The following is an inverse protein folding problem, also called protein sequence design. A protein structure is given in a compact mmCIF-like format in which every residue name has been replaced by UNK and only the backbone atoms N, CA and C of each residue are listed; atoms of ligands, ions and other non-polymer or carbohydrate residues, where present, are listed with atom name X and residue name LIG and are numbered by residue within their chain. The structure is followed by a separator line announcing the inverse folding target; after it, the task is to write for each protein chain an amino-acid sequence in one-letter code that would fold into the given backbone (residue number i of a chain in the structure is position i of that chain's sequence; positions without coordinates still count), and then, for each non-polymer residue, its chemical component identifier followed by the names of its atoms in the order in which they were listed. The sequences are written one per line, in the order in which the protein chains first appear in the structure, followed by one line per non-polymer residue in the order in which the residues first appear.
data_IF_836310521187
#
_entry.id   IF_836310521187
#
_cell.length_a   1.000
_cell.length_b   1.000
_cell.length_c   1.000
_cell.angle_alpha   90.00
_cell.angle_beta   90.00
_cell.angle_gamma   90.00
#
_symmetry.space_group_name_H-M   'P 1'
#
loop_
_entity.id
_entity.type
_entity.pdbx_description
1 polymer ?
#
# COMPACT_ATOMS: atom_id res chain seq x y z
N UNK A 1 8.72 -16.39 -12.50
CA UNK A 1 7.50 -15.77 -11.52
C UNK A 1 7.27 -15.79 -10.22
N UNK A 2 7.85 -17.25 -10.12
CA UNK A 2 8.32 -17.19 -8.34
C UNK A 2 9.35 -15.99 -7.12
N UNK A 3 10.17 -15.80 -7.88
CA UNK A 3 11.15 -14.89 -7.30
C UNK A 3 10.32 -13.55 -6.35
N UNK A 4 9.59 -13.59 -6.91
CA UNK A 4 8.59 -11.81 -6.44
C UNK A 4 7.82 -12.36 -5.24
N UNK A 5 7.64 -13.68 -4.80
CA UNK A 5 6.77 -13.34 -3.66
C UNK A 5 7.19 -13.90 -2.28
N UNK A 6 6.76 -13.36 -1.21
CA UNK A 6 7.66 -13.92 0.07
C UNK A 6 7.75 -15.37 0.50
N UNK A 7 9.01 -15.91 0.20
CA UNK A 7 9.30 -17.61 0.59
C UNK A 7 8.92 -17.67 2.86
N UNK A 8 8.05 -18.82 2.83
CA UNK A 8 8.31 -19.65 3.76
C UNK A 8 9.57 -19.71 4.49
N UNK A 9 10.17 -18.81 5.17
CA UNK A 9 11.35 -19.50 6.25
C UNK A 9 11.28 -20.52 7.30
N UNK A 10 10.29 -20.65 7.99
CA UNK A 10 9.51 -21.65 8.85
C UNK A 10 8.81 -22.76 8.32
N UNK A 11 8.64 -23.14 7.31
CA UNK A 11 7.76 -24.56 6.76
C UNK A 11 8.07 -24.60 5.05
N UNK A 12 7.58 -25.11 4.34
CA UNK A 12 7.68 -25.86 3.16
C UNK A 12 7.55 -24.36 2.53
N UNK A 13 8.22 -24.12 1.54
CA UNK A 13 8.51 -23.47 0.38
C UNK A 13 7.60 -23.00 -0.60
N UNK A 14 6.30 -22.76 -0.22
CA UNK A 14 5.05 -22.30 -1.24
C UNK A 14 4.67 -21.27 -0.73
N UNK A 15 3.98 -20.38 -1.88
CA UNK A 15 3.07 -19.17 -1.90
C UNK A 15 1.48 -20.15 -1.59
N UNK A 16 1.19 -21.36 -1.72
CA UNK A 16 -0.10 -21.20 -1.64
C UNK A 16 -0.55 -22.11 -0.27
N UNK A 17 -1.71 -22.33 0.36
CA UNK A 17 -1.98 -22.26 1.45
C UNK A 17 -1.35 -21.51 2.59
N UNK A 18 -1.10 -20.43 2.47
CA UNK A 18 -0.53 -19.32 3.21
C UNK A 18 -1.28 -18.17 3.10
N UNK A 19 -0.90 -17.30 3.93
CA UNK A 19 -1.41 -15.58 3.79
C UNK A 19 -1.11 -14.77 4.87
N UNK A 20 -1.61 -13.63 4.87
CA UNK A 20 -0.70 -12.52 6.02
C UNK A 20 -1.92 -12.77 6.88
N UNK A 21 -1.16 -12.95 7.93
CA UNK A 21 -2.19 -13.37 9.36
C UNK A 21 -2.83 -11.75 10.24
N UNK A 22 -1.68 -11.10 10.02
CA UNK A 22 -1.75 -9.43 10.41
C UNK A 22 -0.98 -8.60 9.97
N UNK A 23 -1.03 -7.05 10.07
CA UNK A 23 0.12 -6.14 9.67
C UNK A 23 -0.52 -5.03 11.00
N UNK A 24 0.41 -4.21 10.79
CA UNK A 24 1.12 -2.83 11.42
C UNK A 24 1.34 -1.83 11.14
N UNK A 25 0.60 -0.86 10.26
CA UNK A 25 1.30 0.57 9.74
C UNK A 25 2.02 1.21 10.30
N UNK A 26 3.14 1.72 10.07
CA UNK A 26 4.10 2.57 10.62
C UNK A 26 3.90 3.82 10.06
N UNK A 27 3.76 5.14 10.44
CA UNK A 27 3.19 6.56 10.34
C UNK A 27 4.52 6.93 9.88
N UNK A 28 5.32 6.69 9.13
CA UNK A 28 6.54 7.45 9.02
C UNK A 28 6.93 9.00 8.64
N UNK A 29 5.62 9.34 8.13
CA UNK A 29 5.94 11.14 8.29
C UNK A 29 5.81 11.78 9.40
N UNK A 30 5.09 10.98 10.56
CA UNK A 30 4.95 11.54 12.00
C UNK A 30 6.33 11.40 12.41
N UNK A 31 7.57 10.48 11.92
CA UNK A 31 8.24 10.71 12.55
C UNK A 31 9.35 11.37 12.33
N UNK A 32 9.23 11.37 10.78
CA UNK A 32 10.62 13.20 9.89
C UNK A 32 9.71 14.08 10.49
N UNK A 33 8.61 14.33 10.58
CA UNK A 33 8.02 16.19 10.98
C UNK A 33 8.46 16.28 12.61
N UNK A 34 9.05 15.28 13.19
CA UNK A 34 9.60 15.52 14.73
C UNK A 34 10.97 15.92 14.92
N UNK A 35 11.32 15.70 12.96
CA UNK A 35 13.08 15.76 13.39
C UNK A 35 12.95 17.11 12.30
N UNK A 36 12.07 17.89 11.73
CA UNK A 36 12.18 19.07 10.84
C UNK A 36 12.86 20.32 11.73
N UNK A 37 13.14 20.24 13.11
CA UNK A 37 13.61 21.21 14.25
C UNK A 37 15.23 21.17 13.97
N UNK A 38 15.37 20.06 13.73
CA UNK A 38 17.49 20.35 13.40
C UNK A 38 17.73 20.31 12.38
N UNK A 39 18.55 21.24 12.23
CA UNK A 39 18.96 22.38 10.80
C UNK A 39 19.80 21.31 10.26
N UNK A 40 20.69 20.33 10.64
CA UNK A 40 21.19 19.93 10.01
C UNK A 40 20.74 18.93 9.50
N UNK A 41 21.05 18.08 8.44
CA UNK A 41 20.21 17.30 7.21
C UNK A 41 20.63 15.95 7.88
N UNK A 42 21.98 15.36 8.05
CA UNK A 42 22.56 14.63 8.47
C UNK A 42 21.99 13.98 9.67
N UNK A 43 22.13 14.68 10.59
CA UNK A 43 21.51 14.73 11.93
C UNK A 43 20.17 14.44 12.00
N UNK A 44 19.29 15.17 10.96
CA UNK A 44 18.08 15.04 10.81
C UNK A 44 17.66 13.58 10.44
N UNK A 45 18.33 12.97 9.49
CA UNK A 45 18.34 12.02 9.00
C UNK A 45 18.67 10.55 9.93
N UNK A 46 19.80 11.04 11.10
CA UNK A 46 20.49 9.65 11.67
C UNK A 46 19.11 10.04 12.91
N UNK A 47 18.82 10.90 13.13
CA UNK A 47 17.72 10.79 14.47
C UNK A 47 16.32 10.29 13.81
N UNK A 48 15.42 10.52 12.20
CA UNK A 48 14.96 9.48 11.79
C UNK A 48 15.07 8.28 11.91
N UNK A 49 16.05 7.96 11.92
CA UNK A 49 16.47 6.29 11.59
C UNK A 49 16.60 6.13 12.94
N UNK A 50 17.00 6.53 14.13
CA UNK A 50 17.22 6.18 15.65
C UNK A 50 15.48 6.21 15.97
N UNK A 51 14.29 6.62 15.35
CA UNK A 51 13.34 6.90 15.79
C UNK A 51 12.35 5.87 15.01
N UNK A 52 12.96 5.45 13.73
CA UNK A 52 12.05 4.15 12.77
C UNK A 52 12.50 2.93 13.37
N UNK A 53 13.80 3.18 14.43
CA UNK A 53 14.30 2.06 14.41
C UNK A 53 13.36 1.29 15.56
N UNK A 54 13.44 2.51 16.64
CA UNK A 54 12.63 2.62 18.33
C UNK A 54 11.19 1.42 17.60
N UNK A 55 10.22 2.32 16.80
CA UNK A 55 8.37 1.73 16.51
C UNK A 55 9.04 0.47 15.61
N UNK A 56 9.88 0.60 14.89
CA UNK A 56 10.27 -1.16 14.15
C UNK A 56 10.32 -1.83 15.30
N UNK A 57 10.65 -2.02 16.53
CA UNK A 57 10.46 -2.92 17.39
C UNK A 57 9.41 -3.28 18.51
N UNK A 58 8.85 -2.08 18.26
CA UNK A 58 7.45 -1.74 19.16
C UNK A 58 6.37 -2.41 17.92
N UNK A 59 6.63 -2.14 16.92
CA UNK A 59 5.80 -3.17 16.05
C UNK A 59 5.57 -4.67 15.54
N UNK A 60 7.42 -4.83 15.86
CA UNK A 60 7.66 -6.36 15.64
C UNK A 60 6.87 -7.21 16.95
N UNK A 61 7.45 -6.32 18.19
CA UNK A 61 6.43 -7.19 19.16
C UNK A 61 4.91 -7.40 19.32
N UNK A 62 4.46 -6.43 18.88
CA UNK A 62 2.81 -6.04 19.03
C UNK A 62 2.61 -7.30 17.87
N UNK A 63 3.06 -7.37 17.06
CA UNK A 63 2.78 -8.39 16.03
C UNK A 63 3.20 -9.90 16.03
N UNK A 64 4.37 -10.27 17.12
CA UNK A 64 4.69 -11.14 17.39
C UNK A 64 3.46 -11.56 19.34
N UNK A 65 2.88 -10.11 19.88
CA UNK A 65 1.83 -10.72 20.89
C UNK A 65 0.63 -11.29 20.05
N UNK A 66 0.30 -10.58 19.10
CA UNK A 66 -0.98 -11.33 17.89
C UNK A 66 -0.87 -12.13 17.81
N UNK A 67 0.00 -13.09 17.34
CA UNK A 67 0.39 -14.20 16.54
C UNK A 67 0.06 -15.43 17.90
N UNK A 68 1.10 -15.23 18.75
CA UNK A 68 0.75 -15.92 20.08
C UNK A 68 -0.66 -15.93 20.41
N UNK A 69 -1.71 -15.02 20.34
CA UNK A 69 -2.68 -14.86 21.26
C UNK A 69 -4.27 -15.74 19.52
N UNK A 70 -3.63 -15.42 18.42
CA UNK A 70 -4.03 -16.29 17.50
C UNK A 70 -3.82 -17.34 17.50
N UNK A 71 -2.77 -18.55 18.27
CA UNK A 71 -2.40 -19.27 18.13
C UNK A 71 -3.10 -19.92 19.12
N UNK A 72 -3.96 -19.47 20.09
CA UNK A 72 -5.16 -20.39 20.90
C UNK A 72 -6.58 -20.20 20.62
N UNK A 73 -6.63 -19.86 19.30
CA UNK A 73 -7.88 -19.88 18.55
C UNK A 73 -8.24 -21.55 18.06
N UNK A 74 -9.41 -21.83 17.36
CA UNK A 74 -9.84 -22.76 17.65
C UNK A 74 -10.03 -23.09 16.22
N UNK A 75 -9.73 -24.23 15.42
CA UNK A 75 -10.05 -24.65 14.07
C UNK A 75 -11.32 -24.29 13.66
N UNK A 76 -12.60 -24.99 14.45
CA UNK A 76 -13.69 -24.05 14.40
C UNK A 76 -14.46 -23.02 14.07
N UNK A 77 -13.72 -22.12 14.60
CA UNK A 77 -13.69 -20.60 14.50
C UNK A 77 -13.79 -20.05 13.10
N UNK A 78 -12.97 -20.63 12.15
CA UNK A 78 -11.97 -20.28 10.76
C UNK A 78 -12.33 -21.55 9.92
N UNK A 79 -13.60 -22.01 9.96
CA UNK A 79 -14.27 -23.23 8.96
C UNK A 79 -13.64 -23.13 7.77
N UNK A 80 -13.37 -21.88 6.89
CA UNK A 80 -13.74 -21.61 5.41
C UNK A 80 -11.59 -22.23 5.04
N UNK A 81 -11.11 -21.63 6.01
CA UNK A 81 -9.89 -21.19 6.12
C UNK A 81 -8.83 -22.58 6.56
N UNK A 82 -9.80 -23.63 7.93
CA UNK A 82 -9.49 -24.88 7.95
C UNK A 82 -10.36 -25.73 7.63
N UNK A 83 -10.70 -25.96 6.27
CA UNK A 83 -11.27 -26.80 5.40
C UNK A 83 -10.52 -27.91 4.87
N UNK A 84 -9.12 -26.99 4.44
CA UNK A 84 -8.51 -27.65 3.24
C UNK A 84 -7.58 -26.41 2.54
N UNK A 85 -8.13 -25.35 2.97
CA UNK A 85 -7.03 -24.20 2.01
C UNK A 85 -6.01 -23.61 2.91
N UNK A 86 -5.78 -23.62 4.15
CA UNK A 86 -4.43 -23.12 4.99
C UNK A 86 -3.91 -24.61 4.88
N UNK A 87 -2.43 -24.70 4.65
CA UNK A 87 -1.26 -25.52 4.80
C UNK A 87 -1.42 -26.92 6.15
N UNK A 88 -1.84 -27.69 5.80
CA UNK A 88 -1.85 -28.24 6.94
C UNK A 88 -2.79 -28.67 7.74
N UNK A 89 -3.61 -27.82 7.26
CA UNK A 89 -5.44 -27.65 8.31
C UNK A 89 -5.92 -28.74 8.18
N UNK A 90 -6.25 -29.64 6.89
CA UNK A 90 -6.59 -30.98 7.18
C UNK A 90 -6.45 -32.01 8.04
N UNK A 91 -5.41 -31.57 8.77
CA UNK A 91 -4.91 -32.57 9.79
C UNK A 91 -5.76 -32.22 11.07
N UNK A 92 -6.37 -30.81 11.59
CA UNK A 92 -7.08 -30.51 12.16
C UNK A 92 -8.46 -30.93 12.51
N UNK A 93 -8.94 -31.43 14.04
CA UNK A 93 -10.14 -31.10 14.33
C UNK A 93 -10.44 -29.97 15.07
N UNK A 94 -12.20 -29.87 14.77
CA UNK A 94 -12.70 -28.58 15.09
C UNK A 94 -12.15 -28.27 16.06
N UNK A 95 -11.80 -28.77 17.75
CA UNK A 95 -11.67 -27.81 18.39
C UNK A 95 -9.99 -28.17 18.66
N UNK A 96 -9.30 -28.37 17.32
CA UNK A 96 -7.74 -28.17 17.48
C UNK A 96 -7.48 -27.39 17.93
N UNK A 97 -6.64 -26.23 18.15
CA UNK A 97 -5.76 -25.19 18.25
C UNK A 97 -5.01 -25.02 16.83
N UNK A 98 -5.09 -23.69 15.89
CA UNK A 98 -4.74 -23.59 15.03
C UNK A 98 -3.29 -23.41 14.92
N UNK A 99 -2.47 -23.44 15.88
CA UNK A 99 -1.24 -23.32 16.19
C UNK A 99 -0.31 -24.15 15.58
N UNK A 100 -0.31 -25.28 15.13
CA UNK A 100 0.53 -26.42 14.54
C UNK A 100 0.66 -25.38 13.18
N UNK A 101 -0.02 -24.87 12.29
CA UNK A 101 -0.44 -24.86 10.88
C UNK A 101 -0.24 -22.99 10.99
N UNK A 102 -0.38 -22.27 11.79
CA UNK A 102 -0.60 -20.74 11.35
C UNK A 102 0.78 -20.32 11.48
N UNK A 103 1.98 -20.74 12.06
CA UNK A 103 3.23 -20.47 11.75
C UNK A 103 3.48 -20.24 10.45
N UNK A 104 3.04 -20.51 9.49
CA UNK A 104 3.27 -20.60 8.24
C UNK A 104 2.90 -19.23 7.63
N UNK A 105 2.04 -18.24 8.32
CA UNK A 105 1.42 -16.85 8.25
C UNK A 105 2.56 -15.61 8.08
N UNK A 106 2.38 -14.55 7.48
CA UNK A 106 3.25 -13.96 7.04
C UNK A 106 2.56 -12.69 8.30
N UNK A 107 3.38 -11.97 9.75
CA UNK A 107 3.79 -10.88 9.82
C UNK A 107 3.79 -9.48 9.14
N UNK A 108 2.98 -8.41 8.97
CA UNK A 108 3.05 -7.75 7.52
C UNK A 108 3.52 -5.97 8.82
N UNK A 109 4.84 -5.87 8.56
CA UNK A 109 5.33 -4.76 8.81
C UNK A 109 5.18 -3.66 7.91
N UNK A 110 3.96 -2.68 8.07
CA UNK A 110 3.54 -1.47 7.17
C UNK A 110 3.85 -0.44 6.96
N UNK A 111 4.05 0.51 5.99
CA UNK A 111 4.20 1.69 6.02
C UNK A 111 3.76 2.60 5.14
N UNK A 112 3.42 4.00 5.28
CA UNK A 112 2.48 5.02 4.64
C UNK A 112 3.15 6.23 4.58
N UNK A 113 3.25 7.26 3.41
CA UNK A 113 3.73 8.34 3.63
C UNK A 113 5.14 8.47 2.95
N UNK A 114 5.81 7.59 2.27
CA UNK A 114 7.01 8.04 1.98
C UNK A 114 7.11 9.00 1.59
N UNK A 115 6.41 9.60 0.31
CA UNK A 115 6.75 11.21 -0.38
C UNK A 115 6.80 12.06 0.65
N UNK A 116 5.86 12.01 1.76
CA UNK A 116 5.71 12.97 2.73
C UNK A 116 6.72 13.23 3.74
N UNK A 117 6.93 12.21 3.99
CA UNK A 117 8.44 11.87 4.91
C UNK A 117 9.36 12.32 4.17
N UNK A 118 9.71 12.58 3.05
CA UNK A 118 10.93 12.39 2.36
C UNK A 118 10.74 14.10 2.10
N UNK A 119 9.64 15.01 1.78
CA UNK A 119 9.32 16.47 1.94
C UNK A 119 9.69 16.41 3.26
N UNK A 120 9.42 16.12 4.03
CA UNK A 120 9.95 16.70 6.03
C UNK A 120 11.42 16.60 6.24
N UNK A 121 12.09 15.33 5.49
CA UNK A 121 13.57 15.68 5.89
C UNK A 121 14.60 15.71 4.64
N UNK A 122 13.78 16.06 3.50
CA UNK A 122 15.09 17.03 2.49
C UNK A 122 14.34 17.75 1.64
N UNK A 123 12.74 18.17 1.81
CA UNK A 123 11.88 19.25 1.13
C UNK A 123 11.39 18.94 -0.70
N UNK A 124 12.10 17.35 -1.02
CA UNK A 124 11.46 16.76 -2.07
C UNK A 124 10.70 15.64 -1.75
N UNK A 125 9.97 14.90 -2.54
CA UNK A 125 9.30 13.31 -2.77
C UNK A 125 10.46 12.59 -3.86
N UNK A 126 10.63 11.13 -3.30
CA UNK A 126 11.37 10.81 -4.49
C UNK A 126 10.62 10.77 -5.76
N UNK A 127 9.71 11.12 -6.39
CA UNK A 127 9.35 11.27 -7.82
C UNK A 127 10.12 12.81 -8.48
N UNK A 128 10.61 13.26 -7.84
CA UNK A 128 11.32 14.77 -8.01
C UNK A 128 12.81 14.42 -8.49
N UNK A 129 13.26 13.97 -7.64
CA UNK A 129 14.69 13.88 -7.79
C UNK A 129 15.69 12.46 -7.26
N UNK A 130 16.97 12.31 -7.90
CA UNK A 130 17.43 10.91 -7.29
C UNK A 130 18.05 10.59 -6.11
N UNK A 131 18.43 11.94 -5.32
CA UNK A 131 18.99 12.04 -4.09
C UNK A 131 17.27 11.69 -2.95
N UNK A 132 16.35 12.44 -2.74
CA UNK A 132 14.85 12.17 -2.57
C UNK A 132 15.01 9.95 -2.85
N UNK A 133 15.27 9.94 -4.06
CA UNK A 133 14.91 8.57 -4.27
C UNK A 133 15.82 7.72 -3.96
N UNK A 134 16.87 7.98 -3.65
CA UNK A 134 17.93 6.76 -2.67
C UNK A 134 17.81 6.94 -1.12
N UNK A 135 17.46 8.10 -0.83
CA UNK A 135 16.95 8.21 0.61
C UNK A 135 15.77 7.48 0.78
N UNK A 136 14.39 7.28 0.27
CA UNK A 136 13.52 6.53 -0.10
C UNK A 136 14.18 5.31 0.25
N UNK A 137 14.73 4.73 -1.11
CA UNK A 137 15.10 3.48 -0.73
C UNK A 137 15.85 3.21 0.13
N UNK A 138 16.47 3.73 0.88
CA UNK A 138 17.42 3.63 1.77
C UNK A 138 16.09 3.63 3.03
N UNK A 139 15.26 4.25 3.31
CA UNK A 139 14.24 3.85 4.32
C UNK A 139 13.39 2.38 4.57
N UNK A 140 13.10 2.30 3.17
CA UNK A 140 12.15 1.04 2.88
C UNK A 140 13.06 -0.18 2.97
N UNK A 141 14.71 -0.17 2.63
CA UNK A 141 15.71 -0.92 2.60
C UNK A 141 16.05 -1.74 4.19
N UNK A 142 15.87 -0.35 4.91
CA UNK A 142 16.36 -0.43 6.53
C UNK A 142 14.88 -1.15 7.22
N UNK A 143 13.88 -0.93 6.82
CA UNK A 143 12.26 -1.49 7.05
C UNK A 143 12.43 -3.33 6.73
N UNK A 144 12.89 -3.38 5.38
CA UNK A 144 13.04 -4.48 5.20
C UNK A 144 14.71 -5.29 5.76
N UNK A 145 15.34 -4.61 6.05
CA UNK A 145 16.52 -5.29 6.87
C UNK A 145 16.34 -5.91 8.27
N UNK A 146 15.59 -5.03 8.98
CA UNK A 146 14.86 -4.77 10.04
C UNK A 146 13.93 -6.23 10.15
N UNK A 147 12.39 -6.07 9.19
CA UNK A 147 12.09 -7.43 9.02
C UNK A 147 12.87 -8.49 9.02
N UNK A 148 14.00 -8.93 8.61
CA UNK A 148 14.52 -10.18 8.04
C UNK A 148 14.57 -10.62 9.68
N UNK A 149 15.39 -9.68 10.28
CA UNK A 149 15.95 -9.32 11.55
C UNK A 149 14.65 -10.29 12.62
N UNK A 150 13.82 -9.89 12.68
CA UNK A 150 13.12 -10.40 13.56
C UNK A 150 12.44 -11.56 12.88
N UNK A 151 12.26 -11.44 12.15
CA UNK A 151 12.01 -13.06 11.48
C UNK A 151 12.98 -14.23 12.07
N UNK A 152 14.38 -14.00 12.00
CA UNK A 152 15.27 -14.64 13.05
C UNK A 152 15.24 -14.86 14.60
N UNK A 153 14.81 -13.56 14.48
CA UNK A 153 14.45 -13.27 16.34
C UNK A 153 13.21 -14.34 17.37
N UNK A 154 12.30 -14.21 16.39
CA UNK A 154 10.92 -14.58 16.38
C UNK A 154 10.62 -15.69 16.15
N UNK A 155 11.65 -16.57 15.45
CA UNK A 155 11.23 -17.25 14.45
C UNK A 155 9.92 -17.47 13.37
N UNK A 156 9.78 -16.92 12.96
CA UNK A 156 8.26 -16.09 12.57
C UNK A 156 8.55 -15.25 11.31
N UNK A 157 7.78 -15.60 9.88
CA UNK A 157 7.48 -14.84 8.63
C UNK A 157 7.07 -13.66 9.23
N UNK A 158 8.00 -12.58 9.03
CA UNK A 158 7.93 -11.02 9.03
C UNK A 158 8.18 -10.35 7.55
N UNK A 159 7.40 -9.45 7.50
CA UNK A 159 7.68 -8.96 5.51
C UNK A 159 7.33 -7.61 5.61
N UNK A 160 7.63 -7.05 4.86
CA UNK A 160 7.32 -5.64 4.42
C UNK A 160 6.18 -5.37 3.43
N UNK A 161 5.25 -4.66 4.03
CA UNK A 161 3.83 -4.56 3.31
C UNK A 161 3.63 -2.91 3.05
N UNK A 162 3.81 -2.40 1.34
CA UNK A 162 3.33 -1.31 0.83
C UNK A 162 1.64 -1.04 0.88
N UNK A 163 1.59 -0.69 2.34
CA UNK A 163 0.01 -0.77 2.90
C UNK A 163 -0.80 0.00 2.03
N UNK A 164 -2.17 -0.88 1.58
CA UNK A 164 -3.45 -0.15 0.81
C UNK A 164 -3.79 0.68 1.73
N UNK A 165 -3.50 1.93 2.16
CA UNK A 165 -4.03 2.65 3.66
C UNK A 165 -5.58 3.30 2.98
N UNK A 166 -6.47 2.50 3.08
CA UNK A 166 -7.83 3.04 2.74
C UNK A 166 -7.93 4.17 3.67
N UNK A 167 -8.32 4.14 5.25
CA UNK A 167 -8.85 4.91 6.50
C UNK A 167 -7.73 5.20 7.10
N UNK A 168 -6.55 4.84 6.93
CA UNK A 168 -5.13 5.62 7.73
C UNK A 168 -5.10 6.86 7.03
N UNK A 169 -4.68 6.81 5.67
CA UNK A 169 -4.22 7.89 4.92
C UNK A 169 -4.74 9.23 5.63
N UNK A 170 -6.09 9.46 5.59
CA UNK A 170 -6.56 10.27 6.43
C UNK A 170 -6.84 10.60 7.36
N UNK A 171 -6.55 8.97 8.70
CA UNK A 171 -6.55 9.39 10.26
C UNK A 171 -5.02 9.98 10.64
N UNK A 172 -4.27 9.37 9.81
CA UNK A 172 -3.01 9.96 10.07
C UNK A 172 -2.33 11.33 9.90
N UNK A 173 -2.40 11.89 8.52
CA UNK A 173 -2.68 13.44 8.15
C UNK A 173 -3.62 14.02 9.01
N UNK A 174 -5.02 13.62 9.56
CA UNK A 174 -5.82 14.98 10.41
C UNK A 174 -5.18 15.16 11.94
N UNK A 175 -4.20 13.78 12.20
CA UNK A 175 -3.97 13.96 13.72
C UNK A 175 -2.46 14.54 14.07
N UNK A 176 -1.53 14.37 12.42
CA UNK A 176 -0.70 14.97 12.35
C UNK A 176 -0.90 16.49 12.46
N UNK A 177 -1.26 16.84 11.17
CA UNK A 177 -2.18 18.45 11.42
C UNK A 177 -2.84 19.01 12.47
N UNK A 178 -3.56 18.08 13.37
CA UNK A 178 -3.72 18.90 14.57
C UNK A 178 -2.37 19.31 15.50
N UNK A 179 -2.09 18.40 15.57
CA UNK A 179 -0.54 18.38 16.31
C UNK A 179 0.60 19.50 16.10
N UNK A 180 0.81 19.42 14.27
CA UNK A 180 1.99 20.12 13.90
C UNK A 180 1.47 21.34 13.36
N UNK A 181 0.29 21.51 13.15
CA UNK A 181 -0.33 22.55 12.11
C UNK A 181 -0.43 21.67 10.52
N UNK A 182 -0.79 23.01 9.70
CA UNK A 182 -0.88 22.68 8.44
C UNK A 182 0.62 22.65 7.55
N UNK A 183 1.63 21.86 7.22
CA UNK A 183 2.96 21.95 6.72
C UNK A 183 3.16 21.40 4.97
N UNK A 184 3.20 22.84 4.42
CA UNK A 184 3.16 22.68 2.80
C UNK A 184 4.05 21.19 2.20
N UNK A 185 3.45 20.76 1.38
CA UNK A 185 3.74 19.28 1.02
C UNK A 185 3.94 18.00 2.20
N UNK A 186 3.35 18.46 3.24
CA UNK A 186 3.41 17.16 4.12
C UNK A 186 1.96 16.83 4.40
N UNK A 187 1.20 17.96 5.49
CA UNK A 187 -0.01 17.56 6.02
C UNK A 187 -1.03 18.31 5.34
N UNK A 188 -0.77 19.53 4.36
CA UNK A 188 -1.78 20.55 3.98
C UNK A 188 -2.66 19.86 2.76
N UNK A 189 -2.57 18.62 2.96
CA UNK A 189 -4.19 17.42 1.77
C UNK A 189 -4.72 16.48 3.16
N UNK A 190 -6.13 16.06 2.43
CA UNK A 190 -6.47 15.37 3.68
C UNK A 190 -5.96 13.61 3.82
N UNK A 191 -5.37 13.39 2.79
CA UNK A 191 -4.80 12.19 3.15
C UNK A 191 -2.84 12.42 2.97
N UNK A 192 -2.46 10.89 3.30
CA UNK A 192 -0.80 10.84 3.21
C UNK A 192 -0.65 9.73 1.88
N UNK A 193 0.09 9.75 1.02
CA UNK A 193 0.38 9.40 0.24
C UNK A 193 0.54 7.80 0.50
N UNK A 194 0.20 6.58 -0.13
CA UNK A 194 0.42 5.18 0.03
C UNK A 194 1.52 4.81 -0.10
N UNK A 195 2.14 4.12 0.99
CA UNK A 195 3.34 3.33 1.10
C UNK A 195 4.58 4.09 0.16
N UNK A 196 5.03 3.55 -0.70
CA UNK A 196 5.67 3.95 -1.59
C UNK A 196 5.88 4.70 -2.26
N UNK A 197 4.55 4.75 -3.61
CA UNK A 197 3.55 5.70 -4.27
C UNK A 197 4.51 6.69 -4.86
N UNK A 198 4.75 7.14 -5.78
CA UNK A 198 4.36 8.59 -6.09
C UNK A 198 3.43 9.77 -5.82
N UNK A 199 3.53 10.71 -5.52
CA UNK A 199 2.11 10.85 -5.31
C UNK A 199 0.95 11.22 -5.96
N UNK A 200 -0.08 10.84 -5.99
CA UNK A 200 -1.46 10.84 -7.14
C UNK A 200 -1.54 12.40 -7.96
N UNK A 201 -0.97 13.03 -7.59
CA UNK A 201 -1.42 14.59 -7.86
C UNK A 201 0.25 14.67 -8.54
N UNK A 202 1.08 14.20 -8.19
CA UNK A 202 2.20 14.62 -9.11
C UNK A 202 2.26 14.00 -11.02
N UNK A 203 2.58 15.41 -11.65
CA UNK A 203 2.12 15.33 -12.89
C UNK A 203 3.58 14.13 -13.65
N UNK A 204 3.50 13.04 -13.94
CA UNK A 204 4.41 12.10 -14.81
C UNK A 204 4.19 11.11 -15.78
N UNK A 205 4.88 10.81 -16.04
CA UNK A 205 4.79 8.94 -17.47
C UNK A 205 4.39 8.22 -16.42
N UNK A 206 3.52 7.31 -16.79
CA UNK A 206 3.33 5.92 -16.37
C UNK A 206 4.93 5.30 -16.67
N UNK A 207 5.59 5.70 -17.71
CA UNK A 207 7.21 5.14 -17.22
C UNK A 207 8.09 5.73 -15.95
N UNK A 208 8.21 7.01 -15.96
CA UNK A 208 8.56 7.96 -14.65
C UNK A 208 8.05 7.00 -13.69
N UNK A 209 6.67 6.89 -12.96
CA UNK A 209 6.38 6.40 -12.16
C UNK A 209 7.23 5.01 -12.07
N UNK A 210 6.88 4.13 -12.67
CA UNK A 210 7.64 3.13 -13.06
C UNK A 210 9.03 2.91 -12.52
N UNK A 211 9.38 3.46 -13.11
CA UNK A 211 11.42 3.42 -12.67
C UNK A 211 11.26 4.20 -11.27
N UNK A 212 10.54 5.35 -10.86
CA UNK A 212 10.66 5.34 -9.35
C UNK A 212 10.00 4.60 -8.33
N UNK A 213 9.03 3.46 -9.08
CA UNK A 213 8.23 3.03 -7.67
C UNK A 213 8.86 1.50 -8.05
N UNK A 214 9.15 0.85 -9.03
CA UNK A 214 9.60 -0.29 -9.31
C UNK A 214 11.09 -1.07 -8.43
N UNK A 215 11.96 -0.12 -8.03
CA UNK A 215 12.66 -0.84 -6.89
C UNK A 215 12.00 -1.51 -5.50
N UNK A 216 11.15 -0.34 -4.87
CA UNK A 216 10.33 -0.56 -4.08
C UNK A 216 9.55 -2.23 -4.13
N UNK A 217 9.10 -2.56 -4.82
CA UNK A 217 8.96 -4.27 -5.14
C UNK A 217 9.14 -4.93 -4.66
N UNK A 218 10.89 -5.11 -5.03
CA UNK A 218 11.42 -6.24 -4.36
C UNK A 218 11.49 -6.18 -2.71
N UNK A 219 11.42 -5.08 -2.24
CA UNK A 219 11.89 -4.71 -0.48
C UNK A 219 10.32 -5.19 -0.02
N UNK A 220 9.38 -4.91 -0.92
CA UNK A 220 7.83 -5.13 0.04
C UNK A 220 7.42 -6.05 -0.63
N UNK A 221 7.76 -7.25 -0.07
CA UNK A 221 7.08 -8.62 -0.50
C UNK A 221 5.95 -9.16 0.21
N UNK A 222 5.94 -8.38 1.06
CA UNK A 222 4.43 -8.63 1.97
C UNK A 222 3.36 -8.15 1.46
N UNK A 223 3.45 -7.35 0.75
CA UNK A 223 2.29 -6.77 -0.28
C UNK A 223 2.86 -5.53 -1.16
N UNK A 224 2.38 -5.54 -2.33
CA UNK A 224 2.49 -4.15 -2.91
C UNK A 224 1.59 -4.40 -4.28
N UNK A 225 1.38 -2.58 -4.95
CA UNK A 225 0.44 -2.72 -5.99
C UNK A 225 1.20 -1.84 -6.96
N UNK A 226 1.22 -1.45 -8.13
CA UNK A 226 1.70 -0.19 -9.17
C UNK A 226 0.11 0.21 -9.69
N UNK A 227 0.01 1.04 -9.71
CA UNK A 227 -1.18 1.64 -10.34
C UNK A 227 -0.71 2.72 -11.71
N UNK A 228 -1.56 2.90 -12.64
CA UNK A 228 -1.64 3.41 -13.71
C UNK A 228 -2.83 3.59 -14.18
N UNK A 229 -3.02 5.38 -14.07
CA UNK A 229 -4.34 5.76 -14.29
C UNK A 229 -4.32 6.31 -15.70
N UNK A 230 -5.05 6.14 -16.43
CA UNK A 230 -5.74 6.04 -17.78
C UNK A 230 -6.61 7.29 -18.03
N UNK A 231 -6.87 8.10 -18.95
CA UNK A 231 -7.81 8.81 -19.50
C UNK A 231 -8.70 7.57 -20.49
N UNK A 232 -9.99 7.73 -21.00
CA UNK A 232 -10.74 7.54 -22.35
C UNK A 232 -10.94 6.15 -22.06
N UNK A 233 -11.80 5.52 -22.98
CA UNK A 233 -11.76 3.89 -22.91
C UNK A 233 -10.75 3.15 -23.75
N UNK A 234 -10.43 1.76 -23.14
CA UNK A 234 -8.92 1.43 -23.19
C UNK A 234 -10.11 -0.19 -24.35
N UNK A 235 -11.32 0.07 -24.63
CA UNK A 235 -12.03 -0.88 -25.55
C UNK A 235 -11.80 -0.54 -27.27
N UNK A 236 -11.40 0.83 -26.91
CA UNK A 236 -10.91 1.28 -28.68
C UNK A 236 -9.35 0.78 -28.79
N UNK A 237 -8.99 0.63 -28.13
CA UNK A 237 -7.39 0.90 -27.74
C UNK A 237 -6.94 0.11 -27.10
N UNK A 238 -7.08 -1.40 -27.44
CA UNK A 238 -6.16 -2.32 -26.47
C UNK A 238 -5.04 -2.20 -26.08
N UNK A 239 -4.05 -2.47 -27.02
CA UNK A 239 -2.49 -2.19 -27.11
C UNK A 239 -2.30 -1.41 -26.16
N UNK A 240 -2.82 0.21 -25.77
CA UNK A 240 -2.39 0.90 -24.47
C UNK A 240 -2.35 -0.29 -23.16
N UNK A 241 -3.13 -1.51 -23.05
CA UNK A 241 -2.87 -2.25 -22.09
C UNK A 241 -1.86 -3.23 -22.14
N UNK A 242 -1.50 -3.58 -23.46
CA UNK A 242 -0.23 -4.74 -23.32
C UNK A 242 1.03 -3.41 -23.25
N UNK A 243 0.72 -2.31 -24.18
CA UNK A 243 2.01 -1.55 -23.45
C UNK A 243 2.68 -1.51 -21.84
N UNK A 244 1.44 -0.94 -21.16
CA UNK A 244 1.43 -1.24 -19.56
C UNK A 244 2.25 -2.17 -19.07
N UNK A 245 1.52 -3.83 -19.83
CA UNK A 245 1.95 -5.08 -19.74
C UNK A 245 3.61 -5.17 -19.80
N UNK A 246 3.76 -4.61 -20.93
CA UNK A 246 5.37 -4.61 -21.34
C UNK A 246 6.09 -3.72 -20.63
N UNK A 247 5.91 -2.76 -20.11
CA UNK A 247 5.86 -2.00 -18.94
C UNK A 247 6.64 -2.45 -17.91
N UNK A 248 5.65 -3.48 -17.44
CA UNK A 248 5.51 -3.48 -15.98
C UNK A 248 6.56 -4.95 -15.92
N UNK A 249 6.80 -6.07 -17.13
CA UNK A 249 7.35 -6.79 -17.26
C UNK A 249 9.04 -5.90 -17.58
N UNK A 250 9.01 -5.00 -18.01
CA UNK A 250 10.39 -4.31 -18.77
C UNK A 250 11.35 -3.60 -16.96
N UNK A 251 10.64 -3.28 -15.85
CA UNK A 251 10.81 -2.93 -14.91
C UNK A 251 10.48 -3.65 -13.55
N UNK A 252 10.16 -4.92 -13.83
CA UNK A 252 10.06 -6.02 -13.02
C UNK A 252 8.74 -6.09 -12.11
N UNK A 253 7.66 -5.39 -12.25
CA UNK A 253 6.54 -5.28 -11.76
C UNK A 253 5.95 -6.67 -11.64
N UNK A 254 5.72 -6.88 -10.40
CA UNK A 254 4.87 -8.62 -10.78
C UNK A 254 3.24 -7.93 -11.01
N UNK A 255 3.08 -6.80 -9.97
CA UNK A 255 1.47 -7.02 -9.77
C UNK A 255 0.82 -5.52 -10.11
N UNK A 256 -0.06 -5.17 -10.74
CA UNK A 256 -0.26 -3.55 -11.27
C UNK A 256 -1.86 -3.74 -11.58
N UNK A 257 -2.19 -2.55 -11.59
CA UNK A 257 -3.90 -2.46 -12.12
C UNK A 257 -3.39 -1.26 -12.62
N UNK A 258 -4.38 -1.06 -14.11
CA UNK A 258 -4.66 -0.33 -14.73
C UNK A 258 -6.43 0.27 -14.59
N UNK A 259 -6.28 1.77 -14.39
CA UNK A 259 -6.80 2.47 -13.95
C UNK A 259 -7.78 2.91 -15.10
N UNK A 260 -8.63 3.36 -15.34
CA UNK A 260 -9.80 3.97 -16.12
C UNK A 260 -11.33 4.16 -15.54
N UNK A 261 -11.61 5.48 -15.40
CA UNK A 261 -12.82 5.71 -15.18
C UNK A 261 -14.11 4.73 -16.44
N UNK A 262 -14.96 4.62 -15.42
CA UNK A 262 -16.03 3.79 -16.34
C UNK A 262 -17.45 4.54 -15.54
N UNK A 263 -18.83 5.42 -16.00
CA UNK A 263 -19.76 5.42 -15.69
C UNK A 263 -20.91 5.33 -16.13
N UNK A 264 -21.86 4.66 -15.32
CA UNK A 264 -23.42 4.72 -16.01
C UNK A 264 -24.13 5.30 -15.55
N UNK A 265 -24.98 5.60 -16.20
CA UNK A 265 -26.04 6.20 -15.97
C UNK A 265 -26.89 4.76 -15.39
N UNK A 266 -28.03 5.18 -14.70
CA UNK A 266 -28.71 4.49 -14.04
C UNK A 266 -30.16 4.72 -14.63
N UNK A 267 -30.46 5.55 -14.90
CA UNK A 267 -31.86 5.83 -15.65
C UNK A 267 -31.54 5.33 -17.48
N UNK A 268 -31.03 5.45 -18.32
CA UNK A 268 -30.70 5.38 -19.68
C UNK A 268 -29.96 4.22 -19.78
N UNK A 269 -28.65 3.81 -19.00
CA UNK A 269 -27.98 2.70 -19.07
C UNK A 269 -26.96 3.23 -20.43
N UNK A 270 -26.82 4.63 -20.40
CA UNK A 270 -25.83 4.97 -20.96
C UNK A 270 -24.50 4.66 -20.42
N UNK A 271 -23.21 4.40 -20.79
CA UNK A 271 -21.74 4.36 -20.24
C UNK A 271 -20.76 5.02 -20.94
N UNK A 272 -19.44 5.34 -20.38
CA UNK A 272 -18.65 6.45 -20.84
C UNK A 272 -17.65 6.07 -19.67
N UNK A 273 -16.49 6.93 -20.67
CA UNK A 273 -14.99 6.34 -19.46
C UNK A 273 -14.90 8.08 -19.47
N UNK A 274 -15.87 8.72 -19.04
CA UNK A 274 -15.37 10.52 -18.45
C UNK A 274 -14.75 10.61 -17.07
N UNK A 275 -13.74 11.30 -17.06
CA UNK A 275 -13.12 11.66 -15.82
C UNK A 275 -14.26 13.02 -15.31
N UNK A 276 -14.73 13.52 -14.17
CA UNK A 276 -15.65 14.45 -13.49
C UNK A 276 -16.67 13.89 -13.93
N UNK A 277 -17.50 13.51 -14.60
CA UNK A 277 -19.15 13.57 -15.43
C UNK A 277 -19.97 13.37 -14.09
N UNK A 278 -20.62 14.66 -14.12
CA UNK A 278 -21.92 15.54 -13.28
C UNK A 278 -22.85 14.80 -13.88
N UNK A 279 -23.54 15.12 -14.91
CA UNK A 279 -24.95 14.69 -15.55
C UNK A 279 -24.41 13.59 -16.75
N UNK A 280 -25.58 12.92 -17.01
CA UNK A 280 -25.46 12.34 -18.36
C UNK A 280 -25.59 12.54 -19.32
N UNK A 281 -24.54 12.50 -20.36
CA UNK A 281 -24.82 13.65 -21.90
C UNK A 281 -26.20 13.02 -22.52
N UNK A 282 -26.74 12.01 -22.32
CA UNK A 282 -27.52 11.25 -23.40
C UNK A 282 -28.93 11.77 -23.01
N UNK A 283 -29.65 11.73 -21.55
CA UNK A 283 -30.43 11.92 -20.38
C UNK A 283 -30.66 13.39 -19.41
N UNK A 284 -29.25 13.62 -19.19
CA UNK A 284 -28.98 15.11 -18.26
C UNK A 284 -29.48 14.45 -17.38
N UNK A 285 -29.50 12.83 -16.75
CA UNK A 285 -29.89 12.55 -15.42
C UNK A 285 -28.54 12.69 -14.60
N UNK A 286 -28.85 13.12 -13.08
CA UNK A 286 -27.49 12.93 -12.12
C UNK A 286 -27.35 11.91 -11.78
N UNK A 287 -28.43 10.79 -12.15
CA UNK A 287 -28.20 9.52 -11.13
C UNK A 287 -27.26 8.52 -11.93
N UNK A 288 -26.00 8.64 -11.69
CA UNK A 288 -24.52 7.91 -12.64
C UNK A 288 -24.23 6.86 -11.15
N UNK A 289 -24.03 5.61 -11.66
CA UNK A 289 -23.07 4.86 -10.99
C UNK A 289 -21.78 5.43 -11.67
N UNK A 290 -20.69 6.01 -10.60
CA UNK A 290 -19.08 5.63 -11.07
C UNK A 290 -18.64 4.45 -10.53
N UNK A 291 -18.11 3.70 -11.05
CA UNK A 291 -16.56 2.71 -10.71
C UNK A 291 -16.00 3.06 -11.16
N UNK A 292 -14.82 3.19 -10.23
CA UNK A 292 -13.65 3.87 -10.12
C UNK A 292 -12.92 2.63 -8.98
N UNK A 293 -11.57 3.07 -9.21
CA UNK A 293 -10.82 1.75 -8.35
C UNK A 293 -10.02 3.01 -7.18
N UNK A 294 -10.09 3.08 -6.32
CA UNK A 294 -8.36 3.75 -5.62
C UNK A 294 -7.92 3.13 -4.40
N UNK A 295 -7.20 2.59 -4.30
CA UNK A 295 -5.98 1.74 -3.33
C UNK A 295 -6.86 0.10 -3.46
N UNK A 296 -7.46 -0.11 -2.39
CA UNK A 296 -8.25 -1.36 -1.92
C UNK A 296 -9.73 -1.27 -2.53
N UNK A 297 -10.40 -0.09 -2.94
CA UNK A 297 -11.64 -0.46 -3.21
C UNK A 297 -11.98 -0.56 -4.23
N UNK A 298 -13.08 -1.78 -4.47
CA UNK A 298 -13.82 -1.91 -5.72
C UNK A 298 -15.19 -2.13 -5.45
N UNK A 299 -15.60 -0.52 -4.86
CA UNK A 299 -17.11 -0.42 -5.01
C UNK A 299 -17.25 0.68 -6.24
N UNK A 300 -18.66 0.27 -6.48
CA UNK A 300 -19.45 0.67 -7.77
C UNK A 300 -19.58 2.40 -7.85
N UNK A 301 -20.70 2.38 -6.30
CA UNK A 301 -20.11 4.31 -6.15
C UNK A 301 -19.39 4.76 -5.29
N UNK A 302 -19.09 6.31 -5.58
CA UNK A 302 -17.93 7.22 -4.43
C UNK A 302 -18.54 7.96 -3.35
N UNK A 303 -20.23 7.55 -3.27
CA UNK A 303 -20.60 7.94 -2.01
C UNK A 303 -20.43 7.79 -0.68
N UNK A 304 -19.82 5.81 -1.04
CA UNK A 304 -19.64 4.93 0.05
C UNK A 304 -18.08 5.37 0.58
N UNK A 305 -16.97 6.22 0.00
CA UNK A 305 -15.63 6.48 0.22
C UNK A 305 -15.69 7.24 1.27
N UNK A 306 -14.16 7.06 2.22
CA UNK A 306 -14.51 8.29 3.19
C UNK A 306 -13.61 8.99 2.77
N UNK A 307 -13.66 10.53 3.23
CA UNK A 307 -13.50 11.88 2.64
C UNK A 307 -11.89 12.14 2.03
N UNK A 308 -11.41 11.35 2.92
CA UNK A 308 -9.60 11.34 2.40
C UNK A 308 -9.22 10.73 0.55
N UNK A 309 -9.75 9.46 0.99
CA UNK A 309 -10.23 9.02 -0.51
C UNK A 309 -10.72 10.00 -1.23
N UNK A 310 -11.81 10.38 -1.48
CA UNK A 310 -12.51 11.43 -2.15
C UNK A 310 -12.01 12.36 -2.74
N UNK A 311 -10.94 12.91 -1.50
CA UNK A 311 -9.96 13.94 -2.15
C UNK A 311 -8.45 13.98 -2.69
N UNK A 312 -8.41 12.14 -2.27
CA UNK A 312 -7.22 11.57 -3.31
C UNK A 312 -7.61 11.56 -4.58
N UNK A 313 -9.28 11.04 -5.08
CA UNK A 313 -9.40 10.63 -6.09
C UNK A 313 -9.66 12.04 -6.89
N UNK A 314 -9.51 13.38 -6.96
CA UNK A 314 -9.92 14.50 -6.99
C UNK A 314 -8.69 14.96 -7.44
N UNK A 315 -7.67 14.56 -6.50
CA UNK A 315 -5.88 15.30 -7.05
C UNK A 315 -5.45 14.35 -7.64
N UNK A 316 -5.90 12.82 -8.20
CA UNK A 316 -5.16 12.48 -9.68
C UNK A 316 -5.69 12.98 -10.65
N UNK A 317 -3.55 12.71 -11.21
CA UNK A 317 -3.50 12.78 -12.78
C UNK A 317 -3.65 11.52 -13.19
N UNK A 318 -3.75 11.94 -14.97
CA UNK A 318 -3.38 10.55 -16.18
C UNK A 318 -2.19 10.63 -16.21
N UNK A 319 -1.37 9.37 -16.13
CA UNK A 319 -0.36 9.10 -16.39
C UNK A 319 0.17 9.31 -17.95
N UNK A 320 0.60 9.64 -18.65
CA UNK A 320 0.18 9.93 -20.28
C UNK A 320 1.71 9.29 -20.43
#
# INVERSE_FOLDING_TARGET
MYKRQFENRFGPKTSIGRGNLSFSTINIVRLAIECMHIENKEERIAQFFAKLDHMLDITARQLHERMEFQKTAYAKQFPLLMSSLWLGSEKLKPNDTIAPVINQGTLGIGFIGLAECLVALTGKHHGENAASQELGLKIVSYIRNRANQFSEEYQHNYSVLATPAEGLSGKFTRRDRKQFGSLSGITDRDYYTNSNHVPVYYKCSARHKAEVEAPYHEMTRGGHIFYVEMDGDATHNPEVIMQVVDMMDRYNIGYGSVNHNRNRCLDCGYENAETHLEKCPKCGSTHLDKLQRITGYLVGTTDRWNKAKLAELNDRVVHN
#
